data_IF_020753804247
#
_entry.id   IF_020753804247
#
_cell.length_a   1.000
_cell.length_b   1.000
_cell.length_c   1.000
_cell.angle_alpha   90.00
_cell.angle_beta   90.00
_cell.angle_gamma   90.00
#
_symmetry.space_group_name_H-M   'P 1'
#
loop_
_entity.id
_entity.type
_entity.pdbx_description
1 polymer ?
#
# COMPACT_ATOMS: atom_id res chain seq x y z
N UNK A 1 -14.23 9.43 -49.33
CA UNK A 1 -13.43 9.56 -48.05
C UNK A 1 -13.45 10.95 -47.12
N UNK A 2 -13.86 11.88 -47.29
CA UNK A 2 -14.40 13.13 -46.06
C UNK A 2 -15.06 12.53 -45.18
N UNK A 3 -16.61 11.92 -45.68
CA UNK A 3 -17.98 11.24 -44.90
C UNK A 3 -17.62 10.38 -44.07
N UNK A 4 -16.34 9.20 -44.90
CA UNK A 4 -15.69 8.33 -43.99
C UNK A 4 -14.67 8.89 -42.54
N UNK A 5 -14.05 9.50 -42.93
CA UNK A 5 -12.80 10.36 -42.22
C UNK A 5 -14.01 10.79 -41.31
N UNK A 6 -15.37 11.72 -41.47
CA UNK A 6 -16.29 12.18 -40.20
C UNK A 6 -16.69 11.17 -39.37
N UNK A 7 -17.20 10.16 -40.12
CA UNK A 7 -17.76 9.22 -39.41
C UNK A 7 -16.94 8.51 -38.35
N UNK A 8 -16.03 8.06 -38.93
CA UNK A 8 -14.87 7.48 -38.02
C UNK A 8 -14.88 8.59 -36.97
N UNK A 9 -13.85 9.69 -36.93
CA UNK A 9 -14.20 11.09 -35.99
C UNK A 9 -14.95 10.94 -34.98
N UNK A 10 -16.51 10.77 -35.29
CA UNK A 10 -17.92 11.02 -34.92
C UNK A 10 -17.61 9.66 -34.20
N UNK A 11 -17.44 8.32 -34.34
CA UNK A 11 -17.41 7.02 -33.50
C UNK A 11 -16.19 6.91 -32.76
N UNK A 12 -15.32 7.64 -32.66
CA UNK A 12 -14.09 8.13 -31.84
C UNK A 12 -14.50 8.30 -30.47
N UNK A 13 -15.39 9.84 -31.00
CA UNK A 13 -15.68 10.90 -29.75
C UNK A 13 -16.46 10.11 -29.11
N UNK A 14 -17.67 9.51 -29.72
CA UNK A 14 -18.88 8.98 -28.82
C UNK A 14 -18.18 7.27 -27.99
N UNK A 15 -17.36 6.79 -28.54
CA UNK A 15 -16.43 5.44 -27.85
C UNK A 15 -15.94 6.26 -26.70
N UNK A 16 -15.07 7.28 -27.00
CA UNK A 16 -14.10 8.13 -26.04
C UNK A 16 -15.33 8.23 -25.10
N UNK A 17 -16.45 9.46 -25.24
CA UNK A 17 -17.24 9.75 -24.07
C UNK A 17 -18.08 8.80 -23.53
N UNK A 18 -18.72 7.75 -24.05
CA UNK A 18 -18.86 6.45 -23.23
C UNK A 18 -18.29 5.67 -22.33
N UNK A 19 -16.69 6.22 -22.86
CA UNK A 19 -15.84 5.04 -21.68
C UNK A 19 -15.74 6.47 -20.76
N UNK A 20 -15.56 7.42 -20.79
CA UNK A 20 -15.21 8.61 -19.86
C UNK A 20 -16.35 8.38 -18.91
N UNK A 21 -17.62 8.76 -19.39
CA UNK A 21 -19.20 8.29 -18.52
C UNK A 21 -19.11 6.93 -17.37
N UNK A 22 -18.80 5.75 -18.21
CA UNK A 22 -19.08 4.89 -18.02
C UNK A 22 -17.90 4.68 -16.58
N UNK A 23 -16.67 5.43 -16.59
CA UNK A 23 -15.60 5.20 -16.03
C UNK A 23 -15.92 6.53 -14.94
N UNK A 24 -16.54 7.29 -14.78
CA UNK A 24 -17.29 8.11 -13.96
C UNK A 24 -18.28 7.47 -13.03
N UNK A 25 -19.64 6.85 -13.61
CA UNK A 25 -20.60 6.24 -12.80
C UNK A 25 -20.18 4.97 -12.13
N UNK A 26 -18.26 4.23 -12.57
CA UNK A 26 -17.79 2.98 -11.76
C UNK A 26 -17.39 3.74 -10.84
N UNK A 27 -16.54 5.12 -11.12
CA UNK A 27 -16.23 6.06 -9.55
C UNK A 27 -16.98 5.86 -8.59
N UNK A 28 -18.14 6.87 -8.95
CA UNK A 28 -19.13 7.10 -8.34
C UNK A 28 -20.03 5.68 -7.18
N UNK A 29 -20.20 5.00 -8.38
CA UNK A 29 -20.89 3.89 -7.55
C UNK A 29 -19.53 2.61 -6.22
N UNK A 30 -18.35 2.66 -6.98
CA UNK A 30 -17.54 2.30 -5.60
C UNK A 30 -17.61 3.17 -4.90
N UNK A 31 -17.51 4.46 -5.01
CA UNK A 31 -17.50 5.30 -3.66
C UNK A 31 -18.82 5.48 -2.96
N UNK A 32 -19.70 5.13 -3.55
CA UNK A 32 -21.28 4.99 -2.65
C UNK A 32 -21.28 3.78 -2.17
N UNK A 33 -20.56 2.42 -2.80
CA UNK A 33 -20.69 1.54 -2.14
C UNK A 33 -19.47 0.95 -0.44
N UNK A 34 -18.31 1.77 -1.16
CA UNK A 34 -17.24 1.70 -0.07
C UNK A 34 -16.99 3.29 0.76
N UNK A 35 -18.01 3.86 1.15
CA UNK A 35 -17.73 5.10 2.19
C UNK A 35 -16.14 5.18 2.65
N UNK A 36 -15.64 6.77 3.20
CA UNK A 36 -14.74 6.70 3.83
C UNK A 36 -14.98 6.05 5.61
N UNK A 37 -14.14 5.31 5.96
CA UNK A 37 -14.17 4.37 7.14
C UNK A 37 -13.90 5.51 8.62
N UNK A 38 -13.34 6.59 8.45
CA UNK A 38 -12.32 6.95 9.24
C UNK A 38 -12.57 8.79 9.09
N UNK A 39 -11.22 9.36 9.43
CA UNK A 39 -11.82 10.98 9.41
C UNK A 39 -10.37 11.58 8.10
N UNK A 40 -10.52 12.87 8.30
CA UNK A 40 -9.41 13.60 7.30
C UNK A 40 -8.65 14.46 7.75
N UNK A 41 -7.63 14.74 7.53
CA UNK A 41 -6.15 15.36 7.85
C UNK A 41 -5.96 15.91 6.98
N UNK A 42 -5.70 17.56 6.97
CA UNK A 42 -4.60 18.56 6.57
C UNK A 42 -3.37 18.62 6.64
N UNK A 43 -2.66 18.43 5.94
CA UNK A 43 -1.22 18.29 6.46
C UNK A 43 -0.31 19.36 4.52
N UNK A 44 -0.01 19.92 5.03
CA UNK A 44 0.59 20.77 4.07
C UNK A 44 -0.03 21.24 2.62
N UNK A 45 -1.24 21.29 2.53
CA UNK A 45 -2.50 21.31 1.76
C UNK A 45 -2.99 19.61 1.13
N UNK A 46 -2.66 19.06 1.84
CA UNK A 46 -2.38 17.77 1.45
C UNK A 46 -3.56 17.01 2.22
N UNK A 47 -4.68 16.65 1.38
CA UNK A 47 -5.77 15.43 2.76
C UNK A 47 -5.39 14.34 2.33
N UNK A 48 -5.22 13.81 3.84
CA UNK A 48 -4.94 12.44 4.34
C UNK A 48 -6.01 11.74 4.56
N UNK A 49 -6.68 10.82 4.19
CA UNK A 49 -7.72 9.68 5.35
C UNK A 49 -6.98 9.09 6.49
N UNK A 50 -7.22 9.05 6.82
CA UNK A 50 -7.12 8.04 8.20
C UNK A 50 -8.24 7.30 8.79
N UNK A 51 -8.15 5.99 9.64
CA UNK A 51 -8.92 5.07 10.86
C UNK A 51 -8.11 5.25 12.07
N UNK A 52 -8.95 5.37 13.12
CA UNK A 52 -8.03 5.24 14.21
C UNK A 52 -9.04 4.52 15.04
N UNK A 53 -8.21 3.90 16.30
CA UNK A 53 -8.97 2.85 17.35
C UNK A 53 -8.27 2.90 18.49
N UNK A 54 -8.96 2.41 19.49
CA UNK A 54 -7.95 2.08 20.68
C UNK A 54 -7.63 2.77 21.35
N UNK A 55 -6.64 2.36 22.40
CA UNK A 55 -5.52 3.35 23.42
C UNK A 55 -4.35 2.70 23.42
N UNK A 56 -3.59 3.18 23.82
CA UNK A 56 -2.42 2.46 24.34
C UNK A 56 -0.97 3.39 23.63
N UNK A 57 0.07 2.28 23.34
CA UNK A 57 1.12 2.68 22.56
C UNK A 57 0.29 3.07 21.66
N UNK A 58 1.48 3.96 20.24
CA UNK A 58 0.63 4.15 18.99
C UNK A 58 1.46 3.32 17.81
N UNK A 59 0.56 2.95 17.03
CA UNK A 59 0.50 1.83 16.13
C UNK A 59 0.28 2.71 14.82
N UNK A 60 1.11 2.74 13.70
CA UNK A 60 0.86 3.18 12.45
C UNK A 60 0.86 1.97 11.82
N UNK A 61 -0.07 1.63 10.45
CA UNK A 61 -0.25 0.70 9.62
C UNK A 61 -0.48 1.38 8.01
N UNK A 62 0.61 0.86 7.30
CA UNK A 62 0.67 1.48 5.74
C UNK A 62 0.40 0.20 5.35
N UNK A 63 -0.95 0.24 4.02
CA UNK A 63 -0.96 -0.74 3.52
C UNK A 63 -0.07 -0.80 1.86
N UNK A 64 -0.13 -2.00 1.25
CA UNK A 64 0.93 -2.47 0.36
C UNK A 64 0.44 -1.62 -1.20
N UNK A 65 0.80 -1.77 -2.16
CA UNK A 65 0.19 -1.44 -3.41
C UNK A 65 -0.89 -1.29 -3.47
N UNK A 66 -1.96 -0.82 -4.63
CA UNK A 66 -3.00 -1.46 -4.56
C UNK A 66 -3.85 -1.43 -3.69
N UNK A 67 -3.45 -1.40 -2.57
CA UNK A 67 -4.57 -1.19 -0.86
C UNK A 67 -5.37 0.24 -0.66
N UNK A 68 -5.87 0.34 0.65
CA UNK A 68 -6.60 1.22 1.02
C UNK A 68 -6.65 1.14 2.85
N UNK A 69 -7.16 1.57 3.53
CA UNK A 69 -7.40 1.14 5.19
C UNK A 69 -8.04 -0.08 5.02
N UNK A 70 -8.98 -0.46 4.59
CA UNK A 70 -10.08 -1.74 4.18
C UNK A 70 -8.75 -2.95 4.42
N UNK A 71 -7.40 -2.86 3.73
CA UNK A 71 -7.00 -4.21 4.37
C UNK A 71 -6.34 -4.40 5.71
N UNK A 72 -6.63 -3.12 6.54
CA UNK A 72 -6.51 -3.46 8.15
C UNK A 72 -7.56 -3.27 8.94
N UNK A 73 -8.63 -2.27 8.23
CA UNK A 73 -9.61 -2.58 9.31
C UNK A 73 -10.83 -3.36 9.31
N UNK A 74 -10.47 -4.64 8.08
CA UNK A 74 -11.09 -5.77 7.52
C UNK A 74 -11.37 -6.47 9.33
N UNK A 75 -10.15 -7.14 9.64
CA UNK A 75 -9.74 -7.72 10.67
C UNK A 75 -8.77 -7.33 12.09
N UNK A 76 -7.62 -6.70 11.16
CA UNK A 76 -6.16 -6.14 12.27
C UNK A 76 -6.72 -4.95 13.15
N UNK A 77 -7.71 -4.58 12.66
CA UNK A 77 -7.77 -2.94 13.79
C UNK A 77 -8.65 -3.54 14.95
N UNK A 78 -9.04 -4.28 14.90
CA UNK A 78 -10.09 -4.79 16.28
C UNK A 78 -9.44 -5.87 17.06
N UNK A 79 -8.62 -6.54 16.22
CA UNK A 79 -7.59 -7.26 17.36
C UNK A 79 -6.61 -6.83 18.08
N UNK A 80 -6.02 -5.65 17.48
CA UNK A 80 -5.25 -4.36 18.25
C UNK A 80 -5.44 -3.49 19.38
N UNK A 81 -6.82 -3.02 18.36
CA UNK A 81 -7.10 -1.94 19.70
C UNK A 81 -7.55 -1.62 21.01
N UNK A 82 -7.54 -2.83 21.32
CA UNK A 82 -7.35 -3.51 22.72
C UNK A 82 -6.26 -2.99 23.70
N UNK A 83 -5.03 -3.28 22.80
CA UNK A 83 -3.75 -2.69 23.44
C UNK A 83 -3.10 -1.55 22.40
N UNK A 84 -3.08 -0.94 21.89
CA UNK A 84 -2.58 0.01 20.76
C UNK A 84 -3.64 0.62 20.25
N UNK A 85 -3.62 1.92 19.99
CA UNK A 85 -3.74 3.04 19.75
C UNK A 85 -3.37 2.88 18.31
N UNK A 86 -4.24 2.01 17.22
CA UNK A 86 -3.88 1.94 15.97
C UNK A 86 -4.37 2.79 14.83
N UNK A 87 -3.82 3.23 14.19
CA UNK A 87 -3.55 4.95 13.15
C UNK A 87 -3.53 4.17 11.64
N UNK A 88 -4.27 3.88 11.40
CA UNK A 88 -3.83 3.15 9.80
C UNK A 88 -4.56 4.03 8.63
N UNK A 89 -3.32 4.87 8.06
CA UNK A 89 -3.60 5.80 6.74
C UNK A 89 -3.91 5.18 5.27
N UNK A 90 -4.89 5.45 4.52
CA UNK A 90 -4.71 5.34 3.38
C UNK A 90 -3.46 6.08 2.41
N UNK A 91 -2.71 5.65 2.15
CA UNK A 91 -1.19 6.02 1.44
C UNK A 91 -1.30 7.03 0.46
N UNK A 92 -0.80 8.07 0.19
CA UNK A 92 -1.00 9.10 -0.65
C UNK A 92 -1.65 8.91 -2.19
N UNK A 93 -2.43 9.37 -2.78
CA UNK A 93 -2.66 9.08 -4.18
C UNK A 93 -3.75 7.44 -3.86
N UNK A 94 -4.08 7.24 -2.43
CA UNK A 94 -4.57 5.63 -2.43
C UNK A 94 -5.90 5.63 -1.31
N UNK A 95 -7.10 4.76 -1.64
CA UNK A 95 -8.12 5.15 -0.93
C UNK A 95 -8.80 6.95 -1.01
N UNK A 96 -8.95 7.45 0.26
CA UNK A 96 -9.58 8.44 -0.32
C UNK A 96 -7.86 9.65 0.39
N UNK A 97 -7.10 9.36 0.46
CA UNK A 97 -6.18 10.35 0.37
C UNK A 97 -5.34 11.28 -1.04
N UNK A 98 -5.25 12.21 -0.88
CA UNK A 98 -5.24 13.06 -1.84
C UNK A 98 -3.53 12.66 -2.71
N UNK A 99 -3.59 12.27 -3.76
CA UNK A 99 -2.29 12.31 -4.55
C UNK A 99 -1.41 13.59 -4.19
N UNK A 100 0.12 13.18 -3.57
CA UNK A 100 1.20 14.07 -3.82
C UNK A 100 1.07 14.89 -4.98
N UNK A 101 1.66 15.87 -4.84
CA UNK A 101 2.18 17.15 -5.57
C UNK A 101 3.56 17.28 -6.38
N UNK A 102 3.61 16.76 -7.57
CA UNK A 102 4.70 16.38 -8.35
C UNK A 102 5.34 15.10 -8.84
N UNK A 103 6.37 14.87 -8.54
CA UNK A 103 6.41 13.37 -8.64
C UNK A 103 5.88 12.70 -7.86
N UNK A 104 5.42 12.85 -6.45
CA UNK A 104 4.90 12.47 -5.24
C UNK A 104 4.34 10.64 -4.69
N UNK A 105 5.21 10.11 -5.65
CA UNK A 105 5.66 8.48 -5.74
C UNK A 105 6.94 8.10 -4.96
N UNK A 106 7.58 9.00 -4.69
CA UNK A 106 8.63 8.79 -3.38
C UNK A 106 8.11 8.83 -2.45
N UNK A 107 9.05 6.82 -2.36
CA UNK A 107 9.26 6.10 -0.93
C UNK A 107 9.27 7.61 0.15
N UNK A 108 10.42 8.76 0.05
CA UNK A 108 10.96 9.39 1.08
C UNK A 108 9.71 10.45 1.34
N UNK A 109 8.64 10.72 0.37
CA UNK A 109 8.27 11.95 0.62
C UNK A 109 6.66 10.91 0.82
N UNK A 110 6.34 10.22 0.61
CA UNK A 110 4.91 9.16 1.25
C UNK A 110 5.55 9.27 2.75
N UNK A 111 7.08 8.11 3.32
CA UNK A 111 7.15 8.31 4.46
C UNK A 111 6.72 9.27 5.19
N UNK A 112 7.65 10.86 4.56
CA UNK A 112 7.45 11.92 5.66
C UNK A 112 5.98 12.56 5.88
N UNK A 113 5.51 12.43 4.41
CA UNK A 113 4.27 12.51 5.21
C UNK A 113 3.33 12.31 5.76
N UNK A 114 3.37 10.89 5.88
CA UNK A 114 3.05 9.98 7.16
C UNK A 114 3.03 10.52 8.34
N UNK A 115 4.53 10.90 8.86
CA UNK A 115 5.43 10.92 9.46
C UNK A 115 4.68 12.02 10.17
N UNK A 116 4.63 13.45 9.59
CA UNK A 116 3.78 14.76 10.33
C UNK A 116 2.22 14.29 9.87
N UNK A 117 1.52 13.67 9.63
CA UNK A 117 0.61 12.98 10.37
C UNK A 117 -0.07 12.66 10.50
N UNK A 118 1.34 11.26 11.44
CA UNK A 118 1.04 10.82 12.87
C UNK A 118 1.16 11.74 13.51
N UNK A 119 2.84 12.45 13.92
CA UNK A 119 2.66 13.51 14.32
C UNK A 119 1.68 14.69 14.60
N UNK A 120 0.76 15.32 14.04
CA UNK A 120 -0.34 16.16 14.38
C UNK A 120 -1.57 15.38 15.07
N UNK A 121 -1.64 14.13 15.16
CA UNK A 121 -2.68 12.69 15.72
C UNK A 121 -2.04 12.74 16.90
N UNK A 122 -0.82 13.43 17.73
CA UNK A 122 -0.48 13.11 19.02
C UNK A 122 0.58 11.87 18.99
N UNK A 123 0.92 10.76 17.82
CA UNK A 123 1.72 10.04 17.42
C UNK A 123 3.07 10.33 17.26
N UNK A 124 3.69 10.95 18.39
CA UNK A 124 5.19 11.55 17.85
C UNK A 124 6.58 10.87 17.30
N UNK A 125 6.34 9.29 18.28
CA UNK A 125 7.12 8.36 18.14
C UNK A 125 6.75 7.04 17.97
N UNK A 126 5.62 6.81 17.00
CA UNK A 126 4.71 5.29 16.89
C UNK A 126 5.65 4.06 16.79
N UNK A 127 5.16 2.67 16.74
CA UNK A 127 5.75 1.89 16.11
C UNK A 127 4.75 1.78 14.81
N UNK A 128 5.55 1.30 13.70
CA UNK A 128 5.20 1.62 12.28
C UNK A 128 5.10 0.51 11.66
N UNK A 129 4.44 -0.47 11.19
CA UNK A 129 3.83 -1.33 10.22
C UNK A 129 3.69 -1.40 9.05
N UNK A 130 4.69 -1.79 8.32
CA UNK A 130 4.11 -1.63 6.83
C UNK A 130 4.44 -2.99 6.33
N UNK A 131 3.39 -3.11 5.09
CA UNK A 131 3.09 -4.22 4.47
C UNK A 131 3.69 -3.91 2.95
N UNK A 132 4.39 -4.84 2.17
CA UNK A 132 4.65 -5.29 0.82
C UNK A 132 5.39 -3.83 0.76
N UNK A 133 4.93 -3.13 -0.35
CA UNK A 133 5.01 -1.47 -0.63
C UNK A 133 4.90 -0.57 0.65
N UNK A 134 3.86 -0.75 1.32
CA UNK A 134 3.98 -0.30 2.82
C UNK A 134 4.88 -0.17 3.37
N UNK A 135 5.87 -1.23 3.33
CA UNK A 135 6.81 -1.89 4.19
C UNK A 135 8.22 -1.38 3.68
N UNK A 136 8.57 -0.65 2.45
CA UNK A 136 9.17 0.19 1.65
C UNK A 136 9.29 1.69 2.18
N UNK A 137 7.39 1.73 2.14
CA UNK A 137 7.50 3.27 2.83
C UNK A 137 7.93 3.17 4.50
N UNK A 138 7.90 2.28 5.48
CA UNK A 138 8.22 2.05 6.87
C UNK A 138 9.40 2.82 6.68
N UNK A 139 10.39 1.65 5.82
CA UNK A 139 11.53 1.83 6.01
C UNK A 139 12.35 3.11 5.00
N UNK A 140 11.77 4.00 4.90
CA UNK A 140 11.88 5.13 4.22
C UNK A 140 11.45 6.10 5.31
N UNK A 141 10.80 5.66 5.86
CA UNK A 141 10.56 6.47 7.44
C UNK A 141 11.50 6.30 8.58
N UNK A 142 12.11 4.71 8.81
CA UNK A 142 13.19 4.89 9.20
C UNK A 142 14.51 5.16 8.83
N UNK A 143 14.99 5.65 7.88
CA UNK A 143 16.02 6.01 6.69
C UNK A 143 16.07 7.96 6.87
N UNK A 144 14.36 8.35 7.30
CA UNK A 144 14.48 9.93 7.31
C UNK A 144 14.04 10.26 8.16
N UNK A 145 13.13 9.39 9.12
CA UNK A 145 13.02 10.57 10.38
C UNK A 145 13.21 9.55 11.42
N UNK A 146 14.49 8.68 11.80
CA UNK A 146 14.22 8.32 12.90
C UNK A 146 14.23 8.39 14.40
N UNK A 147 14.49 9.28 14.36
CA UNK A 147 13.41 10.33 15.61
C UNK A 147 12.36 10.42 15.97
N UNK A 148 11.63 9.85 15.03
CA UNK A 148 10.26 9.89 15.07
C UNK A 148 9.69 8.62 14.92
N UNK A 149 10.62 7.53 15.16
CA UNK A 149 9.67 6.21 15.19
C UNK A 149 10.26 5.24 16.55
N UNK A 150 9.83 4.84 16.93
CA UNK A 150 9.57 3.89 18.04
C UNK A 150 10.23 2.15 17.99
N UNK A 151 9.68 1.97 16.55
CA UNK A 151 10.25 0.48 15.95
C UNK A 151 9.76 0.01 15.04
N UNK A 152 9.90 -0.71 14.17
CA UNK A 152 9.45 -1.43 12.78
C UNK A 152 8.69 -2.90 13.09
N UNK A 153 7.59 -3.23 12.15
CA UNK A 153 7.27 -4.52 12.09
C UNK A 153 6.97 -4.46 10.55
N UNK A 154 8.21 -5.19 9.62
CA UNK A 154 8.21 -5.52 8.51
C UNK A 154 7.03 -7.19 7.74
N UNK A 155 6.28 -6.78 6.82
CA UNK A 155 5.13 -7.94 6.79
C UNK A 155 5.62 -8.12 5.32
N UNK A 156 6.36 -9.03 4.66
CA UNK A 156 6.16 -9.13 3.09
C UNK A 156 7.05 -7.97 2.68
N UNK A 157 7.52 -7.08 2.78
CA UNK A 157 7.96 -5.84 2.97
C UNK A 157 8.93 -6.29 1.19
N UNK A 158 8.85 -5.19 0.40
CA UNK A 158 9.88 -4.77 -0.63
C UNK A 158 10.65 -4.09 -0.10
N UNK A 159 12.40 -4.80 0.00
CA UNK A 159 13.19 -4.05 0.52
C UNK A 159 14.38 -3.92 -0.18
N UNK A 160 15.35 -4.81 -0.87
CA UNK A 160 16.42 -5.09 -1.81
C UNK A 160 15.83 -4.51 -3.27
N UNK A 161 17.32 -4.49 -4.14
CA UNK A 161 16.78 -4.32 -5.52
C UNK A 161 16.38 -5.31 -5.73
N UNK A 162 15.67 -5.63 -7.33
CA UNK A 162 15.44 -7.07 -7.71
C UNK A 162 16.10 -6.85 -9.51
N UNK A 163 15.73 -7.89 -10.08
CA UNK A 163 16.63 -7.42 -11.88
C UNK A 163 15.57 -7.49 -12.51
N UNK A 164 14.18 -7.76 -12.40
CA UNK A 164 13.27 -8.17 -13.48
C UNK A 164 12.48 -7.36 -13.91
N UNK A 165 12.58 -6.07 -13.21
CA UNK A 165 12.58 -4.45 -13.62
C UNK A 165 10.76 -4.16 -13.62
N UNK A 166 10.07 -3.31 -14.49
CA UNK A 166 8.93 -2.75 -13.70
C UNK A 166 8.02 -4.25 -14.67
N UNK A 167 6.81 -4.84 -14.75
CA UNK A 167 5.97 -5.23 -15.04
C UNK A 167 5.22 -4.82 -16.48
N UNK A 168 5.22 -5.58 -17.39
CA UNK A 168 4.23 -4.80 -18.56
C UNK A 168 3.14 -3.84 -18.23
N UNK A 169 2.15 -4.16 -17.36
CA UNK A 169 0.96 -3.81 -16.86
C UNK A 169 1.50 -2.56 -16.48
N UNK A 170 2.81 -2.14 -15.17
CA UNK A 170 2.92 -1.30 -15.21
C UNK A 170 3.38 0.03 -15.69
N UNK A 171 4.80 -0.67 -16.74
CA UNK A 171 5.06 0.01 -17.54
C UNK A 171 4.11 0.54 -18.46
N UNK A 172 2.97 0.40 -18.77
CA UNK A 172 1.98 0.87 -19.54
C UNK A 172 1.11 1.70 -18.75
N UNK A 173 0.78 1.42 -17.68
CA UNK A 173 -0.23 2.11 -16.81
C UNK A 173 0.41 3.64 -16.29
N UNK A 174 1.94 3.31 -16.09
CA UNK A 174 3.06 4.72 -15.55
C UNK A 174 2.94 5.52 -17.27
N UNK A 175 3.31 5.03 -18.30
CA UNK A 175 3.44 5.71 -19.24
C UNK A 175 2.10 6.62 -19.43
N UNK A 176 2.72 7.75 -20.10
CA UNK A 176 1.44 8.93 -20.44
C UNK A 176 0.30 8.73 -21.39
N UNK A 177 0.36 7.86 -22.02
CA UNK A 177 -0.71 7.08 -23.16
C UNK A 177 -1.36 6.27 -22.29
N UNK A 178 -0.46 5.50 -21.63
CA UNK A 178 -1.66 4.45 -20.60
C UNK A 178 -2.45 5.26 -19.83
N UNK A 179 -2.04 6.10 -19.01
CA UNK A 179 -2.60 6.87 -17.71
C UNK A 179 -3.68 7.55 -18.59
N UNK A 180 -3.76 8.35 -19.77
CA UNK A 180 -4.79 8.99 -20.82
C UNK A 180 -5.88 8.07 -21.63
N UNK A 181 -5.59 6.76 -21.64
CA UNK A 181 -6.29 5.87 -22.47
C UNK A 181 -6.52 4.45 -21.97
N UNK A 182 -5.88 3.72 -21.41
CA UNK A 182 -5.51 2.50 -20.46
C UNK A 182 -6.38 2.55 -19.44
N UNK A 183 -5.95 3.30 -18.42
CA UNK A 183 -6.69 3.75 -17.40
C UNK A 183 -8.33 3.65 -17.69
N UNK A 184 -8.41 4.96 -18.20
CA UNK A 184 -10.32 5.35 -18.39
C UNK A 184 -10.73 3.87 -18.57
N UNK A 185 -9.93 3.01 -20.29
CA UNK A 185 -10.85 1.61 -20.12
C UNK A 185 -10.95 0.82 -19.29
N UNK A 186 -10.01 0.72 -18.50
CA UNK A 186 -9.85 -0.62 -17.38
C UNK A 186 -10.92 0.09 -16.18
N UNK A 187 -10.90 1.30 -16.08
CA UNK A 187 -11.84 1.78 -14.81
C UNK A 187 -13.45 1.72 -15.59
N UNK A 188 -13.77 1.60 -16.82
CA UNK A 188 -14.90 1.28 -17.61
C UNK A 188 -15.69 0.35 -17.47
N UNK A 189 -14.51 -0.85 -17.91
CA UNK A 189 -14.50 -1.96 -18.29
C UNK A 189 -13.91 -3.15 -17.78
N UNK A 190 -13.29 -3.28 -16.91
CA UNK A 190 -12.72 -4.16 -16.55
C UNK A 190 -14.11 -5.03 -15.75
N UNK A 191 -13.76 -6.54 -15.91
CA UNK A 191 -14.50 -7.46 -15.68
C UNK A 191 -14.61 -7.75 -13.86
N UNK A 192 -15.43 -7.83 -13.01
CA UNK A 192 -15.25 -8.34 -11.67
C UNK A 192 -14.14 -9.71 -11.44
N UNK A 193 -14.56 -10.42 -12.35
CA UNK A 193 -14.17 -11.11 -12.16
C UNK A 193 -12.40 -11.43 -12.44
N UNK A 194 -12.41 -10.51 -13.49
CA UNK A 194 -10.53 -10.18 -13.43
C UNK A 194 -10.16 -9.29 -12.11
N UNK A 195 -10.98 -8.61 -11.62
CA UNK A 195 -10.47 -8.37 -10.23
C UNK A 195 -10.28 -9.44 -9.13
N UNK A 196 -11.37 -10.29 -8.78
CA UNK A 196 -11.37 -11.57 -7.88
C UNK A 196 -10.56 -11.64 -8.21
N UNK A 197 -10.23 -12.54 -9.75
CA UNK A 197 -8.78 -13.56 -9.74
C UNK A 197 -7.40 -12.80 -9.95
N UNK A 198 -7.24 -11.99 -9.92
CA UNK A 198 -6.41 -10.80 -9.33
C UNK A 198 -5.71 -10.69 -7.67
N UNK A 199 -6.81 -10.66 -6.90
CA UNK A 199 -6.59 -10.76 -5.50
C UNK A 199 -6.64 -12.12 -5.11
N UNK A 200 -7.10 -13.14 -6.01
CA UNK A 200 -7.02 -14.74 -5.40
C UNK A 200 -5.59 -14.79 -5.57
N UNK A 201 -4.87 -14.10 -6.82
CA UNK A 201 -2.80 -14.63 -7.24
C UNK A 201 -2.43 -13.80 -6.19
N UNK A 202 -2.72 -12.90 -5.49
CA UNK A 202 -1.78 -11.89 -4.34
C UNK A 202 -2.09 -13.04 -3.53
N UNK A 203 -2.99 -14.07 -2.90
CA UNK A 203 -2.74 -14.95 -1.90
C UNK A 203 -2.35 -15.95 -2.02
N UNK A 204 -1.64 -16.72 -2.98
CA UNK A 204 -1.27 -17.62 -3.09
C UNK A 204 0.11 -17.84 -2.39
N UNK A 205 0.61 -19.07 -2.37
CA UNK A 205 -0.69 -20.17 -2.11
C UNK A 205 -2.33 -20.70 -1.35
N UNK A 206 -2.29 -19.63 -0.13
CA UNK A 206 -3.09 -19.58 0.44
C UNK A 206 -4.46 -18.94 -0.56
N UNK A 207 -5.79 -18.83 -0.03
CA UNK A 207 -6.50 -18.14 -0.37
C UNK A 207 -7.05 -17.07 0.57
N UNK A 208 -7.95 -16.33 -0.41
CA UNK A 208 -8.43 -14.86 0.67
C UNK A 208 -9.45 -15.28 1.70
N UNK A 209 -9.43 -14.47 3.38
CA UNK A 209 -10.75 -15.23 4.11
C UNK A 209 -11.51 -14.85 3.68
N UNK A 210 -12.67 -15.49 3.90
CA UNK A 210 -14.13 -15.28 3.94
C UNK A 210 -14.24 -13.74 4.20
N UNK A 211 -15.02 -13.53 2.98
CA UNK A 211 -16.05 -11.75 3.49
C UNK A 211 -14.52 -10.77 2.68
N UNK A 212 -13.15 -10.94 2.11
CA UNK A 212 -12.33 -10.33 2.15
C UNK A 212 -12.90 -9.44 0.80
N UNK A 213 -12.81 -10.37 -0.22
CA UNK A 213 -13.31 -9.42 -1.53
C UNK A 213 -14.39 -8.48 -1.39
N UNK A 214 -15.82 -8.93 -0.66
CA UNK A 214 -16.59 -8.08 -0.10
C UNK A 214 -15.94 -6.65 0.43
N UNK A 215 -15.74 -7.00 1.40
CA UNK A 215 -14.68 -5.79 2.44
C UNK A 215 -13.65 -4.71 1.63
N UNK A 216 -13.03 -5.29 0.78
CA UNK A 216 -11.29 -4.76 0.39
C UNK A 216 -11.77 -3.91 -0.30
N UNK A 217 -13.22 -3.59 -1.12
CA UNK A 217 -13.36 -2.14 -1.65
C UNK A 217 -12.58 -2.35 -3.21
N UNK A 218 -12.33 -3.18 -3.98
CA UNK A 218 -11.40 -3.25 -5.15
C UNK A 218 -11.95 -2.36 -6.07
N UNK A 219 -13.24 -1.57 -6.07
CA UNK A 219 -13.65 -0.40 -7.03
C UNK A 219 -12.65 0.90 -6.53
N UNK A 220 -12.38 0.84 -5.46
CA UNK A 220 -11.94 1.79 -5.20
C UNK A 220 -10.21 2.20 -5.92
N UNK A 221 -9.82 1.23 -6.03
CA UNK A 221 -8.64 0.94 -6.51
C UNK A 221 -8.43 1.28 -8.10
N UNK A 222 -9.46 0.52 -8.78
CA UNK A 222 -9.71 1.13 -9.91
C UNK A 222 -10.49 2.19 -10.25
N UNK A 223 -10.15 3.28 -9.38
CA UNK A 223 -10.75 4.15 -9.98
C UNK A 223 -9.14 5.25 -10.67
N UNK A 224 -9.63 5.82 -11.76
CA UNK A 224 -8.69 7.01 -11.93
C UNK A 224 -7.82 7.29 -11.72
N UNK A 225 -7.69 8.31 -10.59
CA UNK A 225 -6.74 8.74 -9.66
C UNK A 225 -5.81 7.50 -9.16
N UNK A 226 -6.24 6.90 -8.34
CA UNK A 226 -5.97 5.40 -7.78
C UNK A 226 -4.87 4.73 -8.31
N UNK A 227 -5.68 4.43 -9.89
CA UNK A 227 -4.82 3.65 -11.13
C UNK A 227 -3.61 4.66 -11.12
N UNK A 228 -3.88 6.00 -11.62
CA UNK A 228 -2.69 6.62 -11.35
C UNK A 228 -1.62 6.40 -10.89
N UNK A 229 -2.14 7.03 -9.17
CA UNK A 229 -0.80 6.91 -8.27
C UNK A 229 -0.17 5.98 -8.24
N UNK A 230 -1.17 4.83 -7.82
CA UNK A 230 -0.58 3.11 -7.89
C UNK A 230 0.90 3.06 -8.94
N UNK A 231 0.27 3.28 -10.51
CA UNK A 231 1.16 2.92 -11.83
C UNK A 231 2.91 3.70 -11.35
N UNK A 232 2.44 5.13 -11.14
CA UNK A 232 3.62 5.99 -10.70
C UNK A 232 4.15 5.21 -9.41
N UNK A 233 3.74 5.11 -8.06
CA UNK A 233 4.50 4.60 -7.28
C UNK A 233 5.46 3.19 -7.51
N UNK A 234 4.52 2.04 -8.31
CA UNK A 234 5.13 0.88 -9.06
C UNK A 234 6.10 1.49 -9.64
N UNK A 235 6.23 2.11 -10.51
CA UNK A 235 7.24 2.47 -11.55
C UNK A 235 8.77 3.33 -10.81
N UNK A 236 8.17 4.45 -9.99
CA UNK A 236 9.73 5.00 -8.66
C UNK A 236 10.25 3.62 -8.21
N UNK A 237 9.44 2.56 -7.61
CA UNK A 237 9.85 1.42 -6.40
C UNK A 237 10.86 0.94 -6.30
N UNK A 238 11.51 0.26 -7.29
CA UNK A 238 12.68 0.36 -7.68
C UNK A 238 13.83 1.07 -7.50
N UNK A 239 13.93 2.34 -7.79
CA UNK A 239 14.95 3.57 -7.72
C UNK A 239 14.80 4.02 -6.39
N UNK A 240 13.85 4.30 -5.69
CA UNK A 240 13.05 4.54 -4.50
C UNK A 240 14.38 3.73 -3.62
N UNK A 241 13.76 2.46 -3.99
CA UNK A 241 14.54 0.88 -2.72
C UNK A 241 15.96 1.40 -3.04
N UNK A 242 16.64 1.48 -4.20
CA UNK A 242 18.10 1.72 -4.77
C UNK A 242 18.42 3.15 -4.00
N UNK A 243 18.10 3.76 -3.73
CA UNK A 243 18.54 4.93 -3.10
C UNK A 243 18.38 4.78 -1.56
N UNK A 244 17.77 4.06 -1.27
CA UNK A 244 17.34 4.00 0.37
C UNK A 244 18.24 2.82 1.18
N UNK A 245 18.51 1.53 0.10
CA UNK A 245 18.91 0.28 0.72
C UNK A 245 20.07 0.35 1.58
N UNK A 246 21.19 1.76 0.94
CA UNK A 246 22.54 1.83 1.15
C UNK A 246 22.89 1.99 2.82
N UNK A 247 21.88 2.80 3.06
CA UNK A 247 20.90 3.11 4.75
C UNK A 247 20.79 2.03 5.52
N UNK A 248 20.39 1.38 5.35
CA UNK A 248 19.41 0.62 5.95
C UNK A 248 20.84 0.52 7.66
N UNK A 249 21.47 -0.17 7.22
CA UNK A 249 22.88 -0.10 8.40
C UNK A 249 22.75 0.95 9.60
N UNK A 250 22.10 1.79 8.72
CA UNK A 250 22.00 3.08 9.96
C UNK A 250 20.51 2.75 10.80
N UNK A 251 19.66 1.80 10.45
CA UNK A 251 18.64 1.64 11.26
C UNK A 251 19.02 0.98 12.34
N UNK A 252 18.54 2.25 13.52
CA UNK A 252 19.47 1.48 15.04
C UNK A 252 17.87 0.85 15.80
N UNK A 253 17.04 1.36 15.23
CA UNK A 253 15.41 1.12 16.09
C UNK A 253 15.12 -0.41 15.72
N UNK A 254 14.55 -1.03 16.97
CA UNK A 254 13.78 -2.58 16.70
C UNK A 254 13.02 -2.59 15.41
N UNK A 255 13.95 -3.90 14.78
CA UNK A 255 12.69 -4.53 13.34
C UNK A 255 12.38 -5.78 13.63
N UNK A 256 11.14 -6.29 13.39
CA UNK A 256 10.46 -7.28 13.62
C UNK A 256 10.10 -8.00 11.83
N UNK A 257 10.67 -8.60 10.91
CA UNK A 257 10.76 -8.86 9.79
C UNK A 257 9.75 -10.47 10.17
N UNK A 258 8.57 -10.13 9.16
CA UNK A 258 7.39 -11.84 9.21
C UNK A 258 7.47 -12.15 7.58
N UNK A 259 7.93 -12.57 7.62
CA UNK A 259 7.81 -13.09 5.92
C UNK A 259 7.78 -14.65 5.59
N UNK A 260 6.31 -14.65 4.34
CA UNK A 260 6.19 -16.32 4.15
C UNK A 260 7.04 -17.13 3.23
N UNK A 261 7.06 -18.03 3.46
CA UNK A 261 8.75 -19.16 2.67
C UNK A 261 7.73 -19.47 1.12
N UNK A 262 6.25 -18.96 1.03
CA UNK A 262 5.92 -19.13 -0.16
C UNK A 262 5.28 -17.92 -1.16
N UNK A 263 5.79 -16.71 -0.67
CA UNK A 263 5.43 -15.69 -1.33
C UNK A 263 6.29 -14.89 -2.38
N UNK A 264 5.75 -15.28 -3.88
CA UNK A 264 6.34 -15.37 -4.97
C UNK A 264 5.41 -13.88 -5.76
N UNK A 265 5.00 -13.13 -4.85
CA UNK A 265 4.64 -11.30 -5.42
C UNK A 265 6.07 -10.70 -5.22
N UNK A 266 6.36 -10.75 -3.30
CA UNK A 266 7.87 -10.49 -3.05
C UNK A 266 8.65 -11.59 -2.54
N UNK A 267 9.58 -11.94 -3.41
CA UNK A 267 10.47 -12.91 -3.03
C UNK A 267 11.00 -13.00 -1.28
N UNK A 268 11.16 -14.29 -0.89
CA UNK A 268 11.50 -13.66 0.77
C UNK A 268 13.27 -14.26 0.66
N UNK A 269 13.97 -14.52 -0.16
CA UNK A 269 15.78 -14.65 -1.18
C UNK A 269 16.22 -13.32 -1.39
N UNK A 270 15.12 -12.45 -1.94
CA UNK A 270 15.67 -11.06 -2.71
C UNK A 270 15.22 -9.83 -1.49
N UNK A 271 14.22 -10.60 -0.62
CA UNK A 271 13.92 -9.12 0.35
C UNK A 271 14.22 -9.02 1.70
N UNK A 272 13.26 -10.24 2.33
CA UNK A 272 13.26 -10.18 3.68
C UNK A 272 15.08 -10.74 4.23
N UNK A 273 15.13 -11.59 3.85
CA UNK A 273 16.76 -12.28 4.02
C UNK A 273 18.08 -11.58 3.89
N UNK A 274 18.07 -10.82 2.89
CA UNK A 274 19.62 -10.02 2.82
C UNK A 274 19.03 -8.46 4.22
N UNK A 275 17.59 -7.81 4.18
CA UNK A 275 17.61 -7.25 5.03
C UNK A 275 17.53 -7.29 6.08
N UNK A 276 17.35 -8.76 7.09
CA UNK A 276 17.63 -9.58 8.16
C UNK A 276 19.05 -8.89 8.64
N UNK A 277 19.91 -9.33 7.42
CA UNK A 277 21.40 -9.23 7.85
C UNK A 277 21.96 -7.54 7.61
N UNK A 278 20.92 -6.82 6.47
CA UNK A 278 21.83 -5.51 6.45
C UNK A 278 21.24 -4.28 8.06
N UNK A 279 20.11 -4.94 8.62
CA UNK A 279 19.70 -3.74 10.12
C UNK A 279 20.24 -4.78 10.88
N UNK A 280 21.17 -4.58 12.32
CA UNK A 280 21.64 -5.11 13.07
C UNK A 280 20.74 -5.63 14.27
N UNK A 281 19.38 -4.73 14.40
CA UNK A 281 18.42 -4.95 15.72
C UNK A 281 17.43 -5.60 14.58
N UNK A 282 17.63 -6.16 13.61
CA UNK A 282 16.41 -7.03 13.04
C UNK A 282 16.32 -8.37 13.55
N UNK A 283 15.00 -9.20 13.52
CA UNK A 283 14.58 -10.37 13.43
C UNK A 283 14.09 -10.75 12.46
N UNK A 284 14.02 -12.02 12.12
CA UNK A 284 13.51 -12.32 11.02
C UNK A 284 12.11 -13.60 11.46
N UNK A 285 11.55 -13.78 11.00
CA UNK A 285 10.41 -15.02 11.47
C UNK A 285 9.82 -15.50 9.91
N UNK A 286 10.38 -16.48 9.54
CA UNK A 286 9.95 -17.04 8.22
C UNK A 286 8.43 -17.69 8.81
N UNK A 287 7.44 -17.78 7.95
CA UNK A 287 6.19 -18.33 8.08
C UNK A 287 6.28 -19.56 6.80
N UNK A 288 6.18 -20.82 7.04
CA UNK A 288 6.13 -21.82 6.30
C UNK A 288 5.11 -21.95 5.81
N UNK A 289 5.41 -22.23 3.97
CA UNK A 289 4.22 -22.36 3.39
C UNK A 289 3.42 -20.76 3.17
N UNK A 290 3.21 -20.21 3.84
CA UNK A 290 2.89 -18.82 3.82
C UNK A 290 2.72 -18.24 2.73
N UNK A 291 2.24 -17.49 2.03
CA UNK A 291 2.15 -16.38 1.29
C UNK A 291 2.29 -15.03 1.44
N UNK A 292 1.88 -14.26 0.11
CA UNK A 292 2.30 -12.42 0.02
C UNK A 292 1.26 -12.00 1.47
N UNK A 293 0.09 -12.36 1.85
CA UNK A 293 -0.75 -11.60 2.75
C UNK A 293 -0.88 -12.48 4.29
N UNK A 294 0.37 -12.55 4.69
CA UNK A 294 0.25 -13.10 6.18
C UNK A 294 -0.37 -12.64 7.03
N UNK A 295 -0.82 -11.03 7.63
CA UNK A 295 -1.64 -10.10 8.34
C UNK A 295 -2.65 -10.60 8.00
N UNK A 296 -3.41 -11.23 6.94
CA UNK A 296 -4.87 -12.42 7.02
C UNK A 296 -4.56 -13.38 7.08
N UNK A 297 -3.77 -14.11 6.59
CA UNK A 297 -3.69 -16.04 6.75
C UNK A 297 -3.14 -16.04 7.88
N UNK A 298 -2.02 -15.39 8.67
CA UNK A 298 -1.38 -15.81 9.76
C UNK A 298 -1.03 -14.52 10.74
N UNK A 299 -2.34 -14.43 10.87
CA UNK A 299 -2.47 -12.72 11.89
C UNK A 299 -2.02 -12.69 13.35
N UNK A 300 -2.48 -14.05 13.86
CA UNK A 300 -1.49 -13.66 15.14
C UNK A 300 -0.35 -14.13 15.15
N UNK A 301 0.70 -14.65 13.96
CA UNK A 301 2.07 -14.52 14.19
C UNK A 301 2.40 -13.26 13.87
N UNK A 302 1.96 -12.18 13.00
CA UNK A 302 1.99 -10.85 12.81
C UNK A 302 1.84 -9.84 14.38
N UNK A 303 0.57 -10.21 14.72
CA UNK A 303 0.23 -9.65 16.30
C UNK A 303 1.93 -9.61 17.13
N UNK A 304 1.57 -10.84 17.28
CA UNK A 304 2.90 -11.68 18.03
C UNK A 304 4.38 -10.70 17.68
N UNK A 305 4.97 -10.44 16.26
CA UNK A 305 5.90 -9.63 16.04
C UNK A 305 5.29 -8.08 16.35
N UNK A 306 4.47 -7.61 16.21
CA UNK A 306 4.00 -6.20 16.68
C UNK A 306 4.38 -6.04 18.54
N UNK A 307 4.03 -6.83 18.74
CA UNK A 307 3.80 -7.20 20.66
C UNK A 307 5.58 -7.27 20.82
N UNK A 308 6.42 -8.28 19.92
CA UNK A 308 7.46 -8.15 19.99
C UNK A 308 8.67 -6.82 19.94
N UNK A 309 7.90 -6.14 18.64
CA UNK A 309 8.49 -4.90 18.40
C UNK A 309 8.32 -3.56 19.93
N UNK A 310 7.40 -3.74 20.24
CA UNK A 310 6.86 -3.02 20.97
C UNK A 310 7.81 -3.34 22.52
N UNK A 311 7.55 -4.55 23.27
CA UNK A 311 8.58 -4.77 23.90
C UNK A 311 9.78 -4.46 23.64
N UNK A 312 10.30 -4.74 22.67
CA UNK A 312 12.22 -4.31 22.65
C UNK A 312 12.42 -2.72 22.17
N UNK A 313 11.23 -2.04 22.20
CA UNK A 313 11.25 -0.49 21.93
C UNK A 313 10.46 0.09 22.73
N UNK A 314 10.49 -1.09 24.69
CA UNK A 314 10.33 -0.41 26.13
C UNK A 314 8.74 0.19 26.07
N UNK A 315 7.94 -0.32 25.23
CA UNK A 315 6.47 0.18 24.86
C UNK A 315 5.50 -1.02 25.39
N UNK A 316 5.23 -1.26 26.77
CA UNK A 316 4.39 -1.82 27.48
C UNK A 316 3.45 -1.66 27.67
#
# INVERSE_FOLDING_TARGET
>A
MRTVLYTSLALLLLLTALTQWRAARNEARAEAAYPPEGEFLEIDGQRIHYVMAGSGPDLVLIHGASGNTREFTFRMRDALSDRYRVIIFDRPGLGYSHTLDGSGSALRDQALLLQRAAARLGADRPLVLGQSYGGSVALAWAVHAPEHLAGLTLVSAASNPWSTGLGTYYTVLSSWWGQRFVIPLLTAFVPPRVVDNTIDEVFLPETPPEGYHDYIGAGLTLRRPAMRANALQRAELLDGIVAQQPRYGDITQTVEIIHGSGDTTVPLSIHSEPLSRQIENANLTILDGAGHMPHHTAMPAVIDAIDRTAARAGLN
#
